data_IF_135932906627
#
_entry.id   IF_135932906627
#
_cell.length_a   1.000
_cell.length_b   1.000
_cell.length_c   1.000
_cell.angle_alpha   90.00
_cell.angle_beta   90.00
_cell.angle_gamma   90.00
#
_symmetry.space_group_name_H-M   'P 1'
#
loop_
_entity.id
_entity.type
_entity.pdbx_description
1 polymer ?
#
# COMPACT_ATOMS: atom_id res chain seq x y z
N UNK A 1 -6.76 18.54 33.25
CA UNK A 1 -7.11 17.80 31.98
C UNK A 1 -6.26 16.41 32.11
N UNK A 2 -5.02 16.38 32.81
CA UNK A 2 -4.10 14.79 33.24
C UNK A 2 -5.08 14.46 34.13
N UNK A 3 -6.00 14.84 35.06
CA UNK A 3 -6.23 13.50 35.15
C UNK A 3 -7.62 12.91 34.39
N UNK A 4 -8.42 13.76 33.70
CA UNK A 4 -9.49 13.33 33.03
C UNK A 4 -8.46 12.49 32.05
N UNK A 5 -7.75 12.82 31.77
CA UNK A 5 -6.95 11.74 30.42
C UNK A 5 -6.70 10.70 31.08
N UNK A 6 -6.40 10.42 31.99
CA UNK A 6 -5.31 9.09 32.70
C UNK A 6 -6.91 8.73 33.20
N UNK A 7 -8.25 8.73 33.39
CA UNK A 7 -9.45 8.12 33.55
C UNK A 7 -10.16 7.78 32.55
N UNK A 8 -10.08 8.61 31.12
CA UNK A 8 -10.67 7.74 29.89
C UNK A 8 -9.80 6.91 29.45
N UNK A 9 -8.16 7.49 29.73
CA UNK A 9 -7.43 6.07 29.11
C UNK A 9 -7.71 4.74 29.72
N UNK A 10 -7.80 4.63 31.09
CA UNK A 10 -7.74 3.59 31.84
C UNK A 10 -9.23 2.91 31.90
N UNK A 11 -10.25 3.32 31.68
CA UNK A 11 -11.25 3.15 30.63
C UNK A 11 -11.60 2.12 29.43
N UNK A 12 -10.45 3.08 28.51
CA UNK A 12 -10.45 2.87 27.07
C UNK A 12 -9.44 1.59 26.75
N UNK A 13 -8.65 1.19 27.70
CA UNK A 13 -7.87 0.16 27.67
C UNK A 13 -8.14 -1.16 28.37
N UNK A 14 -9.26 -0.80 29.47
CA UNK A 14 -10.53 -1.68 29.55
C UNK A 14 -11.41 -2.15 29.29
N UNK A 15 -12.08 -1.47 28.48
CA UNK A 15 -13.12 -1.03 28.00
C UNK A 15 -12.86 -2.39 26.89
N UNK A 16 -13.79 -3.67 27.20
CA UNK A 16 -14.03 -4.96 26.06
C UNK A 16 -14.55 -4.80 24.29
N UNK A 17 -15.36 -3.74 23.96
CA UNK A 17 -15.34 -3.41 22.86
C UNK A 17 -14.11 -3.19 22.09
N UNK A 18 -13.24 -2.30 23.26
CA UNK A 18 -11.54 -1.79 22.33
C UNK A 18 -10.22 -2.80 22.55
N UNK A 19 -10.91 -3.89 23.47
CA UNK A 19 -10.02 -5.43 23.59
C UNK A 19 -10.03 -6.06 22.60
N UNK A 20 -11.54 -5.60 21.94
CA UNK A 20 -11.92 -6.82 20.82
C UNK A 20 -11.62 -6.37 19.71
N UNK A 21 -11.14 -4.94 19.13
CA UNK A 21 -10.54 -4.31 18.11
C UNK A 21 -9.13 -4.93 18.20
N UNK A 22 -8.57 -4.60 19.36
CA UNK A 22 -6.88 -5.19 19.51
C UNK A 22 -7.05 -6.65 18.93
N UNK A 23 -7.79 -7.29 19.91
CA UNK A 23 -8.34 -8.92 19.35
C UNK A 23 -7.84 -9.55 17.93
N UNK A 24 -9.07 -8.55 17.16
CA UNK A 24 -9.18 -8.97 15.64
C UNK A 24 -7.90 -8.47 14.91
N UNK A 25 -7.32 -7.31 15.61
CA UNK A 25 -6.20 -6.78 14.62
C UNK A 25 -4.87 -7.84 14.72
N UNK A 26 -4.87 -8.35 16.05
CA UNK A 26 -3.76 -9.10 16.29
C UNK A 26 -4.08 -10.87 15.47
N UNK A 27 -5.24 -11.16 15.46
CA UNK A 27 -5.66 -12.36 14.89
C UNK A 27 -5.55 -12.40 13.48
N UNK A 28 -6.02 -10.90 12.59
CA UNK A 28 -5.48 -10.85 11.70
C UNK A 28 -3.76 -11.14 11.16
N UNK A 29 -3.07 -9.78 11.70
CA UNK A 29 -1.80 -10.13 11.94
C UNK A 29 -1.84 -11.55 11.94
N UNK A 30 -1.91 -11.95 12.67
CA UNK A 30 -1.05 -13.99 12.63
C UNK A 30 -1.86 -14.61 11.30
N UNK A 31 -3.16 -14.68 11.12
CA UNK A 31 -3.15 -15.33 10.45
C UNK A 31 -3.13 -14.68 8.49
N UNK A 32 -2.27 -13.35 8.32
CA UNK A 32 -1.34 -12.86 7.88
C UNK A 32 -0.57 -13.47 7.32
N UNK A 33 0.43 -13.79 8.56
CA UNK A 33 1.89 -14.53 8.55
C UNK A 33 1.98 -15.63 9.00
N UNK A 34 0.69 -16.60 9.15
CA UNK A 34 0.61 -18.34 8.99
C UNK A 34 0.32 -18.52 7.28
N UNK A 35 -0.30 -17.56 6.78
CA UNK A 35 -1.26 -17.83 5.84
C UNK A 35 -1.29 -17.24 4.57
N UNK A 36 -1.30 -15.02 4.66
CA UNK A 36 -1.12 -15.17 3.36
C UNK A 36 -0.06 -14.49 3.08
N UNK A 37 1.02 -14.42 4.06
CA UNK A 37 2.42 -13.87 3.68
C UNK A 37 3.19 -15.18 3.65
N UNK A 38 3.51 -16.49 3.84
CA UNK A 38 3.69 -17.27 4.50
C UNK A 38 3.23 -18.24 2.58
N UNK A 39 2.78 -17.47 1.85
CA UNK A 39 1.98 -18.95 0.57
C UNK A 39 2.08 -17.89 -0.33
N UNK A 40 2.69 -16.02 0.17
CA UNK A 40 2.82 -15.19 -0.98
C UNK A 40 3.60 -16.01 -2.09
N UNK A 41 3.11 -15.39 -3.53
CA UNK A 41 3.80 -15.82 -4.66
C UNK A 41 3.83 -14.56 -5.18
N UNK A 42 5.03 -13.58 -5.84
CA UNK A 42 5.46 -12.98 -6.51
C UNK A 42 5.20 -12.77 -7.87
N UNK A 43 4.41 -11.95 -8.80
CA UNK A 43 4.21 -11.62 -10.28
C UNK A 43 5.66 -12.12 -10.58
N UNK A 44 6.83 -11.76 -10.11
CA UNK A 44 8.09 -11.47 -10.95
C UNK A 44 9.21 -12.60 -9.60
N UNK A 45 8.71 -13.73 -9.95
CA UNK A 45 9.26 -14.92 -9.07
C UNK A 45 10.70 -15.78 -10.11
N UNK A 46 11.45 -16.01 -9.22
CA UNK A 46 12.82 -16.27 -10.04
C UNK A 46 12.50 -18.00 -10.31
N UNK A 47 12.31 -18.30 -11.62
CA UNK A 47 12.04 -19.65 -11.72
C UNK A 47 13.13 -20.12 -12.48
N UNK A 48 14.04 -20.43 -12.08
CA UNK A 48 15.63 -21.45 -12.74
C UNK A 48 14.58 -22.15 -14.08
N UNK A 49 13.73 -23.40 -13.89
CA UNK A 49 13.19 -24.12 -14.60
C UNK A 49 12.52 -23.59 -15.76
N UNK A 50 11.57 -22.58 -15.68
CA UNK A 50 11.05 -21.95 -16.76
C UNK A 50 12.05 -21.55 -17.73
N UNK A 51 13.19 -20.56 -16.93
CA UNK A 51 14.10 -19.70 -17.70
C UNK A 51 14.97 -20.76 -18.05
N UNK A 52 15.05 -21.86 -17.95
CA UNK A 52 16.33 -22.82 -18.60
C UNK A 52 15.10 -23.34 -19.78
N UNK A 53 14.18 -23.91 -19.61
CA UNK A 53 13.06 -24.54 -20.82
C UNK A 53 12.95 -23.63 -22.11
N UNK A 54 12.51 -21.57 -21.23
CA UNK A 54 12.70 -20.94 -22.06
C UNK A 54 13.83 -20.57 -23.09
N UNK A 55 14.66 -20.57 -22.44
CA UNK A 55 16.41 -20.21 -23.29
C UNK A 55 16.55 -21.43 -23.81
N UNK A 56 16.52 -23.15 -23.62
CA UNK A 56 16.30 -23.78 -24.69
C UNK A 56 15.73 -23.72 -25.94
N UNK A 57 14.39 -23.66 -26.06
CA UNK A 57 13.38 -23.48 -26.79
C UNK A 57 13.48 -22.61 -27.59
N UNK A 58 14.33 -21.42 -27.36
CA UNK A 58 14.24 -20.15 -27.99
C UNK A 58 15.55 -20.51 -28.65
N UNK A 59 16.41 -21.06 -28.38
CA UNK A 59 17.76 -21.53 -28.68
C UNK A 59 17.48 -22.42 -29.96
N UNK A 60 16.75 -23.91 -29.76
CA UNK A 60 16.65 -24.86 -30.54
C UNK A 60 15.93 -24.66 -31.70
N UNK A 61 15.05 -23.42 -31.80
CA UNK A 61 13.97 -22.60 -32.66
C UNK A 61 15.17 -21.91 -33.95
N UNK A 62 16.21 -20.84 -32.68
CA UNK A 62 17.35 -20.40 -33.74
C UNK A 62 18.21 -21.24 -34.63
N UNK A 63 18.70 -22.48 -34.07
CA UNK A 63 19.43 -23.35 -34.57
C UNK A 63 18.82 -24.20 -35.82
N UNK A 64 17.62 -24.32 -35.66
CA UNK A 64 16.71 -24.88 -36.75
C UNK A 64 16.75 -24.07 -37.96
N UNK A 65 15.83 -23.10 -37.49
CA UNK A 65 15.73 -22.16 -38.30
C UNK A 65 17.12 -21.35 -38.91
N UNK A 66 18.10 -21.22 -38.98
CA UNK A 66 18.91 -20.62 -39.61
C UNK A 66 19.61 -21.40 -40.52
N UNK A 67 19.65 -22.40 -40.63
CA UNK A 67 19.76 -23.20 -41.75
C UNK A 67 19.04 -23.19 -42.88
N UNK A 68 17.81 -22.65 -43.04
CA UNK A 68 17.23 -22.55 -44.32
C UNK A 68 17.28 -21.35 -45.04
N UNK A 69 17.76 -21.41 -46.56
CA UNK A 69 18.11 -20.24 -47.50
C UNK A 69 17.21 -18.90 -47.81
N UNK A 70 15.56 -19.81 -47.38
CA UNK A 70 14.52 -18.38 -47.80
C UNK A 70 13.72 -18.07 -46.40
N UNK A 71 13.87 -17.53 -45.48
CA UNK A 71 12.91 -17.81 -44.68
C UNK A 71 11.54 -16.25 -44.50
N UNK A 72 10.56 -16.70 -44.26
CA UNK A 72 9.56 -15.43 -44.59
C UNK A 72 9.91 -14.60 -43.01
N UNK A 73 9.51 -13.25 -43.71
CA UNK A 73 9.78 -12.06 -42.97
C UNK A 73 9.38 -12.40 -41.25
N UNK A 74 8.10 -13.25 -40.96
CA UNK A 74 8.10 -13.58 -39.52
C UNK A 74 8.83 -13.97 -39.15
N UNK A 75 9.34 -15.21 -39.90
CA UNK A 75 10.31 -16.11 -39.20
C UNK A 75 11.63 -15.37 -39.21
N UNK A 76 12.30 -14.68 -39.87
CA UNK A 76 13.22 -13.66 -39.65
C UNK A 76 13.31 -13.01 -38.68
N UNK A 77 12.26 -12.03 -38.79
CA UNK A 77 11.62 -11.26 -37.17
C UNK A 77 12.06 -12.03 -35.82
N UNK A 78 11.12 -13.57 -35.17
CA UNK A 78 11.56 -14.93 -34.63
C UNK A 78 12.65 -14.80 -34.06
N UNK A 79 13.63 -15.15 -35.47
CA UNK A 79 15.11 -15.36 -35.16
C UNK A 79 15.97 -14.15 -34.31
N UNK A 80 15.75 -13.28 -35.00
CA UNK A 80 16.36 -11.78 -34.62
C UNK A 80 15.97 -11.49 -33.05
N UNK A 81 14.40 -11.47 -33.01
CA UNK A 81 14.07 -11.28 -31.85
C UNK A 81 14.54 -12.41 -30.57
N UNK A 82 14.73 -13.36 -30.76
CA UNK A 82 14.93 -14.59 -30.14
C UNK A 82 16.46 -14.42 -30.01
N UNK A 83 17.47 -14.27 -30.65
CA UNK A 83 19.03 -13.72 -30.20
C UNK A 83 18.73 -12.42 -29.67
N UNK A 84 18.56 -11.67 -30.00
CA UNK A 84 18.79 -11.26 -28.53
C UNK A 84 17.74 -11.07 -27.46
N UNK A 85 16.79 -12.09 -27.11
CA UNK A 85 16.67 -12.52 -25.84
C UNK A 85 17.81 -13.65 -25.50
N UNK A 86 18.57 -14.30 -26.24
CA UNK A 86 19.45 -15.14 -25.59
C UNK A 86 20.64 -14.71 -25.40
N UNK A 87 20.79 -13.90 -25.66
CA UNK A 87 22.26 -12.72 -25.42
C UNK A 87 22.20 -12.28 -24.51
N UNK A 88 20.78 -12.28 -23.41
CA UNK A 88 20.57 -11.88 -22.07
C UNK A 88 20.19 -13.19 -21.20
N UNK A 89 19.41 -14.27 -21.67
CA UNK A 89 18.95 -15.48 -20.92
C UNK A 89 20.39 -16.17 -21.00
N UNK A 90 20.55 -16.60 -21.65
CA UNK A 90 22.07 -17.68 -21.12
C UNK A 90 22.94 -16.82 -19.94
N UNK A 91 23.42 -15.65 -20.45
CA UNK A 91 24.20 -15.09 -18.95
C UNK A 91 23.54 -14.99 -17.62
N UNK A 92 22.22 -14.86 -18.03
CA UNK A 92 21.09 -15.00 -16.98
C UNK A 92 21.39 -16.41 -16.28
N UNK A 93 20.99 -17.27 -17.08
CA UNK A 93 20.98 -18.69 -16.59
C UNK A 93 22.20 -19.44 -15.77
N UNK A 94 23.45 -18.74 -16.50
CA UNK A 94 24.89 -18.89 -15.96
C UNK A 94 24.74 -18.42 -14.75
N UNK A 95 24.37 -17.00 -14.42
CA UNK A 95 24.57 -16.15 -13.06
C UNK A 95 23.54 -16.65 -11.95
N UNK A 96 22.37 -17.35 -12.36
CA UNK A 96 21.61 -17.95 -11.52
C UNK A 96 22.68 -19.41 -10.58
N UNK A 97 22.39 -20.33 -11.22
CA UNK A 97 23.36 -21.65 -11.34
C UNK A 97 24.73 -21.43 -10.82
N UNK A 98 25.19 -20.14 -11.20
CA UNK A 98 26.69 -19.62 -9.89
C UNK A 98 26.40 -19.00 -8.70
N UNK A 99 25.25 -18.70 -8.46
CA UNK A 99 24.50 -18.15 -6.98
C UNK A 99 25.26 -16.59 -7.40
N UNK A 100 25.53 -16.28 -8.57
CA UNK A 100 25.98 -14.55 -8.79
C UNK A 100 24.65 -13.71 -9.12
N UNK A 101 23.79 -13.70 -8.16
CA UNK A 101 22.83 -13.21 -7.92
C UNK A 101 22.67 -11.26 -8.25
N UNK A 102 24.11 -10.87 -8.27
CA UNK A 102 24.28 -9.44 -8.74
C UNK A 102 24.29 -9.41 -9.98
N UNK A 103 24.91 -10.16 -10.63
CA UNK A 103 24.78 -10.29 -12.50
C UNK A 103 23.80 -10.84 -12.59
N UNK A 104 22.81 -11.72 -12.26
CA UNK A 104 21.52 -12.07 -12.28
C UNK A 104 20.38 -10.91 -12.27
N UNK A 105 20.61 -9.85 -10.85
CA UNK A 105 19.82 -8.44 -11.13
C UNK A 105 20.17 -8.08 -12.34
N UNK A 106 21.30 -7.43 -12.73
CA UNK A 106 21.59 -6.62 -13.76
C UNK A 106 20.94 -7.28 -15.19
N UNK A 107 21.16 -8.52 -15.86
CA UNK A 107 20.91 -8.93 -16.92
C UNK A 107 19.27 -9.30 -16.61
N UNK A 108 18.61 -9.42 -15.60
CA UNK A 108 16.92 -9.07 -15.00
C UNK A 108 16.46 -7.83 -15.75
N UNK A 109 17.32 -6.93 -15.00
CA UNK A 109 16.75 -5.97 -15.58
C UNK A 109 16.62 -5.11 -16.70
N UNK A 110 17.56 -5.76 -17.53
CA UNK A 110 18.06 -5.51 -19.28
C UNK A 110 16.85 -6.11 -19.65
N UNK A 111 16.49 -7.53 -19.63
CA UNK A 111 15.95 -8.01 -19.81
C UNK A 111 14.02 -7.88 -19.90
N UNK A 112 13.71 -7.11 -18.96
CA UNK A 112 12.24 -6.59 -18.68
C UNK A 112 12.45 -5.20 -19.66
N UNK A 113 13.50 -4.11 -19.72
CA UNK A 113 13.74 -3.35 -20.61
C UNK A 113 13.60 -3.61 -22.11
N UNK A 114 14.01 -4.86 -22.12
CA UNK A 114 14.18 -5.41 -23.76
C UNK A 114 12.45 -6.13 -23.68
N UNK A 115 12.08 -6.53 -22.79
CA UNK A 115 10.77 -7.25 -22.99
C UNK A 115 9.86 -6.09 -23.29
N UNK A 116 10.04 -4.73 -22.43
CA UNK A 116 9.41 -3.62 -22.51
C UNK A 116 8.88 -3.05 -24.28
N UNK A 117 10.31 -3.03 -24.64
CA UNK A 117 10.47 -2.60 -25.88
C UNK A 117 9.83 -3.46 -26.96
N UNK A 118 10.13 -4.50 -26.88
CA UNK A 118 10.45 -5.79 -27.98
C UNK A 118 8.56 -6.36 -27.61
N UNK A 119 7.77 -6.49 -26.50
CA UNK A 119 6.20 -7.24 -26.38
C UNK A 119 5.27 -5.39 -27.47
N UNK A 120 5.15 -4.41 -27.37
CA UNK A 120 4.11 -3.66 -27.89
C UNK A 120 4.29 -3.71 -29.34
N UNK A 121 6.04 -3.79 -29.58
CA UNK A 121 6.35 -3.49 -31.22
C UNK A 121 6.31 -5.14 -31.84
N UNK A 122 5.85 -5.77 -31.40
CA UNK A 122 5.66 -7.38 -31.42
C UNK A 122 4.61 -7.69 -32.35
N UNK A 123 4.17 -8.53 -33.73
CA UNK A 123 3.48 -8.75 -34.17
C UNK A 123 2.18 -9.66 -33.23
N UNK A 124 0.88 -9.25 -33.58
CA UNK A 124 0.09 -9.74 -32.33
C UNK A 124 0.35 -10.61 -32.07
N UNK A 125 0.30 -11.33 -30.77
CA UNK A 125 0.32 -12.58 -30.32
C UNK A 125 1.31 -12.87 -30.49
N UNK A 126 2.82 -13.15 -30.47
CA UNK A 126 3.91 -13.58 -30.55
C UNK A 126 5.14 -13.09 -29.47
N UNK A 127 5.20 -11.83 -28.95
CA UNK A 127 5.75 -11.59 -27.25
C UNK A 127 4.13 -11.79 -26.51
N UNK A 128 4.68 -12.28 -24.97
CA UNK A 128 3.51 -11.68 -24.40
C UNK A 128 4.28 -11.60 -22.97
N UNK A 129 3.70 -11.16 -21.86
CA UNK A 129 4.42 -10.53 -20.86
C UNK A 129 3.74 -12.09 -19.57
N UNK A 130 4.40 -12.19 -18.63
CA UNK A 130 4.57 -13.04 -17.84
C UNK A 130 2.85 -13.74 -17.66
N UNK A 131 2.65 -14.64 -17.58
CA UNK A 131 0.72 -14.79 -17.67
C UNK A 131 0.17 -14.67 -16.20
N UNK A 132 1.43 -14.56 -15.20
CA UNK A 132 0.60 -14.39 -13.50
C UNK A 132 0.24 -12.37 -13.51
N UNK A 133 0.37 -12.04 -14.49
CA UNK A 133 -0.78 -10.38 -15.41
C UNK A 133 -2.30 -10.88 -15.72
N UNK A 134 -2.81 -11.59 -16.17
CA UNK A 134 -3.32 -12.02 -16.76
C UNK A 134 -4.01 -13.29 -16.09
N UNK A 135 -5.17 -12.65 -14.89
CA UNK A 135 -5.78 -13.69 -14.26
C UNK A 135 -7.05 -12.97 -14.10
N UNK A 136 -8.11 -13.61 -13.99
CA UNK A 136 -9.63 -13.29 -14.08
C UNK A 136 -9.91 -12.37 -13.25
N UNK A 137 -10.52 -11.26 -13.69
CA UNK A 137 -11.39 -10.06 -12.86
C UNK A 137 -9.63 -8.70 -13.09
N UNK A 138 -8.90 -8.81 -13.76
CA UNK A 138 -7.90 -7.75 -14.17
C UNK A 138 -8.07 -7.50 -16.01
N UNK A 139 -8.84 -6.18 -16.15
CA UNK A 139 -9.08 -5.97 -17.34
C UNK A 139 -8.63 -5.20 -18.20
N UNK A 140 -6.86 -4.62 -17.72
CA UNK A 140 -5.94 -4.12 -18.22
C UNK A 140 -4.30 -5.15 -18.30
N UNK A 141 -4.26 -6.06 -18.23
CA UNK A 141 -3.36 -7.16 -17.72
C UNK A 141 -2.11 -6.66 -18.70
N UNK A 142 -2.11 -5.33 -19.71
CA UNK A 142 -1.00 -5.60 -20.63
C UNK A 142 -0.12 -4.21 -19.82
N UNK A 143 -1.43 -3.31 -19.39
CA UNK A 143 -0.56 -2.19 -19.22
C UNK A 143 0.03 -2.45 -17.54
N UNK A 144 -0.73 -2.81 -16.88
CA UNK A 144 -0.58 -3.93 -16.01
C UNK A 144 1.24 -4.86 -15.72
N UNK A 145 0.95 -5.43 -16.70
CA UNK A 145 2.11 -5.66 -17.48
C UNK A 145 3.50 -4.77 -16.98
N UNK A 146 2.98 -3.73 -18.10
CA UNK A 146 4.41 -3.08 -18.81
C UNK A 146 4.80 -1.98 -17.29
N UNK A 147 3.82 -1.60 -16.68
CA UNK A 147 4.29 -1.33 -15.19
C UNK A 147 4.95 -1.98 -14.44
N UNK A 148 4.54 -3.15 -14.46
CA UNK A 148 4.93 -4.19 -13.56
C UNK A 148 6.55 -4.53 -13.79
N UNK A 149 7.09 -4.40 -15.29
CA UNK A 149 8.18 -4.48 -15.76
C UNK A 149 9.07 -3.25 -15.41
N UNK A 150 8.55 -2.32 -16.05
CA UNK A 150 9.07 -1.17 -15.76
C UNK A 150 9.66 -0.87 -14.62
N UNK A 151 8.50 -1.28 -13.68
CA UNK A 151 9.30 -0.84 -12.01
C UNK A 151 9.67 -2.16 -11.42
N UNK A 152 9.66 -3.05 -12.19
CA UNK A 152 10.99 -4.17 -11.29
C UNK A 152 12.44 -3.76 -11.97
N UNK A 153 12.39 -3.65 -13.27
CA UNK A 153 13.73 -2.82 -13.94
C UNK A 153 14.27 -2.17 -13.17
N UNK A 154 13.74 -1.03 -13.10
CA UNK A 154 13.86 0.43 -11.92
C UNK A 154 14.45 -0.10 -10.39
N UNK A 155 13.82 -0.72 -10.15
CA UNK A 155 14.04 -1.96 -8.69
C UNK A 155 15.10 -2.30 -8.73
N UNK A 156 15.67 -3.27 -10.11
CA UNK A 156 16.64 -3.94 -9.81
C UNK A 156 17.97 -3.24 -10.20
N UNK A 157 17.90 -2.00 -11.07
CA UNK A 157 19.19 -1.08 -11.37
C UNK A 157 19.44 -0.31 -9.96
N UNK A 158 17.91 -0.14 -8.94
CA UNK A 158 18.26 0.71 -7.67
C UNK A 158 19.13 -0.24 -6.71
N UNK A 159 18.78 -1.37 -6.59
CA UNK A 159 19.52 -2.69 -6.01
C UNK A 159 21.11 -2.27 -6.20
N UNK A 160 21.45 -2.27 -7.50
CA UNK A 160 22.83 -2.36 -7.95
C UNK A 160 23.39 -0.92 -7.91
N UNK A 161 22.75 -0.01 -8.19
CA UNK A 161 23.63 1.09 -7.40
C UNK A 161 23.59 1.43 -5.89
N UNK A 162 22.66 1.39 -5.16
CA UNK A 162 23.34 1.52 -4.22
C UNK A 162 24.09 0.37 -3.75
N UNK A 163 24.45 -0.61 -4.46
CA UNK A 163 25.25 -1.56 -3.95
C UNK A 163 24.37 -2.46 -2.46
N UNK A 164 23.30 -2.64 -3.07
CA UNK A 164 22.68 -3.62 -1.48
C UNK A 164 23.09 -4.87 -1.85
N UNK A 165 23.25 -5.80 -0.82
CA UNK A 165 23.44 -7.35 -0.52
C UNK A 165 22.24 -7.82 -1.00
N UNK A 166 22.23 -8.32 -2.27
CA UNK A 166 21.19 -9.04 -2.95
C UNK A 166 20.90 -10.24 -2.52
N UNK A 167 19.58 -10.77 -2.27
CA UNK A 167 19.40 -12.09 -1.96
C UNK A 167 17.91 -12.31 -2.57
N UNK A 168 17.79 -13.94 -3.08
CA UNK A 168 16.83 -14.33 -3.62
C UNK A 168 15.23 -13.67 -2.77
N UNK A 169 15.15 -13.97 -1.56
CA UNK A 169 14.37 -13.16 -0.90
C UNK A 169 14.05 -11.86 -0.95
N UNK A 170 14.99 -10.72 -1.15
CA UNK A 170 14.86 -9.82 -1.87
C UNK A 170 14.79 -9.49 -2.89
N UNK A 171 15.01 -10.05 -3.98
CA UNK A 171 14.57 -10.01 -5.85
C UNK A 171 13.07 -10.80 -5.67
N UNK A 172 12.66 -11.37 -5.07
CA UNK A 172 11.03 -11.87 -5.09
C UNK A 172 10.68 -11.36 -3.76
N UNK A 173 10.96 -10.40 -3.21
CA UNK A 173 9.58 -9.18 -2.10
C UNK A 173 9.00 -10.08 -1.14
N UNK A 174 10.09 -10.75 -0.64
CA UNK A 174 9.43 -12.04 0.58
C UNK A 174 10.14 -11.54 2.08
N UNK A 175 10.45 -10.10 1.60
CA UNK A 175 11.77 -9.58 3.24
C UNK A 175 10.80 -8.78 4.24
N UNK A 176 10.43 -8.95 5.40
CA UNK A 176 9.45 -8.77 6.48
C UNK A 176 9.36 -6.76 5.88
N UNK A 177 10.44 -5.82 5.71
CA UNK A 177 9.90 -4.55 5.27
C UNK A 177 9.27 -4.61 4.03
N UNK A 178 9.56 -5.57 2.71
CA UNK A 178 8.61 -5.44 1.68
C UNK A 178 7.32 -5.61 1.60
N UNK A 179 6.91 -6.88 2.57
CA UNK A 179 5.53 -7.28 3.34
C UNK A 179 5.05 -5.93 3.61
N UNK A 180 5.57 -5.30 4.63
CA UNK A 180 5.29 -4.03 5.14
C UNK A 180 4.17 -3.34 4.19
N UNK A 181 5.82 -3.05 3.43
CA UNK A 181 5.01 -1.85 2.06
C UNK A 181 3.97 -2.16 1.47
N UNK A 182 3.76 -3.49 1.18
CA UNK A 182 2.71 -4.36 0.01
C UNK A 182 1.58 -3.89 0.61
N UNK A 183 1.46 -4.26 2.34
CA UNK A 183 0.51 -4.26 3.11
C UNK A 183 -0.53 -2.41 3.04
N UNK A 184 0.66 -1.57 2.95
CA UNK A 184 0.25 -0.60 2.95
C UNK A 184 -0.49 0.04 1.76
N UNK A 185 -0.61 -0.41 0.94
CA UNK A 185 -0.80 -0.44 -0.77
C UNK A 185 -2.07 -1.39 -0.77
N UNK A 186 -2.67 -2.32 -0.14
CA UNK A 186 -3.83 -3.08 0.02
C UNK A 186 -4.74 -2.83 0.61
N UNK A 187 -4.79 -3.87 1.80
CA UNK A 187 -6.05 -3.83 2.93
C UNK A 187 -5.85 -2.97 4.08
N UNK A 188 -4.45 -3.17 4.68
CA UNK A 188 -3.62 -2.83 5.79
C UNK A 188 -4.52 -1.05 6.59
N UNK A 189 -4.34 -0.55 5.34
CA UNK A 189 -5.02 1.06 5.56
C UNK A 189 -6.62 0.95 6.30
N UNK A 190 -7.15 0.56 5.73
CA UNK A 190 -8.53 -0.10 5.50
C UNK A 190 -8.60 -0.67 7.16
N UNK A 191 -8.01 -1.33 7.27
CA UNK A 191 -8.36 -2.50 8.84
C UNK A 191 -7.63 -1.46 10.07
N UNK A 192 -6.92 -1.17 9.79
CA UNK A 192 -6.31 0.32 10.78
C UNK A 192 -7.09 1.29 10.78
N UNK A 193 -7.80 1.99 9.97
CA UNK A 193 -8.93 3.26 9.56
C UNK A 193 -10.63 2.41 10.06
N UNK A 194 -10.71 1.09 10.04
CA UNK A 194 -11.64 0.16 10.89
C UNK A 194 -11.62 0.93 12.39
N UNK A 195 -10.66 -0.11 12.56
CA UNK A 195 -10.13 -0.03 13.64
C UNK A 195 -10.48 1.55 14.83
N UNK A 196 -9.81 2.42 14.05
CA UNK A 196 -10.06 4.01 14.37
C UNK A 196 -11.23 4.32 14.39
N UNK A 197 -11.66 4.08 13.18
CA UNK A 197 -13.56 4.33 13.36
C UNK A 197 -14.08 3.80 14.59
N UNK A 198 -14.11 2.32 15.57
CA UNK A 198 -14.91 1.98 16.01
C UNK A 198 -14.23 2.16 17.21
N UNK A 199 -12.73 2.63 17.51
CA UNK A 199 -12.16 3.28 18.88
C UNK A 199 -12.93 4.29 18.90
N UNK A 200 -13.11 5.13 18.04
CA UNK A 200 -13.45 7.12 18.03
C UNK A 200 -15.30 6.85 18.60
N UNK A 201 -15.74 6.11 17.88
CA UNK A 201 -17.05 5.74 17.99
C UNK A 201 -17.56 5.48 19.48
N UNK A 202 -17.19 4.50 20.13
CA UNK A 202 -16.85 4.28 21.49
C UNK A 202 -16.65 5.33 22.25
N UNK A 203 -15.71 5.60 22.28
CA UNK A 203 -15.06 6.91 22.94
C UNK A 203 -16.07 8.09 22.97
N UNK A 204 -16.51 8.71 21.70
CA UNK A 204 -17.28 9.88 21.91
C UNK A 204 -18.54 9.85 22.15
N UNK A 205 -19.55 8.21 21.59
CA UNK A 205 -20.89 8.34 22.38
C UNK A 205 -21.09 7.94 23.69
N UNK A 206 -19.74 6.85 24.40
CA UNK A 206 -19.87 6.81 25.77
C UNK A 206 -20.13 7.98 26.91
N UNK A 207 -20.24 9.23 26.28
CA UNK A 207 -20.52 10.36 27.68
C UNK A 207 -22.11 10.10 27.75
N UNK A 208 -22.54 9.75 26.46
CA UNK A 208 -24.69 10.31 26.88
C UNK A 208 -24.68 9.20 27.81
N UNK A 209 -24.39 8.25 28.33
CA UNK A 209 -24.83 7.43 29.09
C UNK A 209 -24.41 7.18 30.58
N UNK A 210 -23.20 7.84 31.14
CA UNK A 210 -22.67 8.63 31.84
C UNK A 210 -22.08 9.89 32.37
N UNK A 211 -23.59 11.17 31.88
CA UNK A 211 -23.80 11.98 31.79
C UNK A 211 -23.17 12.37 33.79
N UNK A 212 -23.75 11.62 34.51
CA UNK A 212 -23.19 12.29 36.29
C UNK A 212 -22.20 12.17 36.30
N UNK A 213 -20.78 11.29 36.17
CA UNK A 213 -19.37 11.21 36.52
C UNK A 213 -18.76 12.16 35.78
N UNK A 214 -19.40 13.02 34.50
CA UNK A 214 -18.29 13.48 33.49
C UNK A 214 -18.32 15.15 34.02
N UNK A 215 -19.67 15.37 34.95
CA UNK A 215 -19.56 16.41 35.41
C UNK A 215 -18.95 16.91 36.77
N UNK A 216 -18.17 16.09 37.24
CA UNK A 216 -17.06 16.06 38.42
C UNK A 216 -16.03 16.72 38.02
N UNK A 217 -15.84 16.48 36.64
CA UNK A 217 -14.45 17.33 35.93
C UNK A 217 -14.27 18.76 35.58
N UNK A 218 -13.98 20.05 36.20
CA UNK A 218 -13.73 21.19 35.74
C UNK A 218 -13.25 21.62 34.43
N UNK A 219 -13.61 20.87 33.47
CA UNK A 219 -13.19 20.57 32.20
C UNK A 219 -14.42 21.12 31.17
N UNK A 220 -14.03 21.96 30.04
CA UNK A 220 -14.51 22.75 28.73
C UNK A 220 -15.02 21.33 28.14
N UNK A 221 -15.97 21.56 27.47
CA UNK A 221 -16.68 20.52 26.68
C UNK A 221 -15.78 20.19 25.50
N UNK A 222 -14.90 21.29 24.63
CA UNK A 222 -13.92 21.09 23.67
C UNK A 222 -12.63 20.58 24.06
N UNK A 223 -12.60 20.83 25.45
CA UNK A 223 -11.06 20.08 25.87
C UNK A 223 -11.00 19.08 26.19
N UNK A 224 -12.66 18.04 26.82
CA UNK A 224 -12.94 16.85 26.65
C UNK A 224 -12.51 16.13 25.27
N UNK A 225 -13.10 16.76 24.10
CA UNK A 225 -13.12 16.19 23.11
C UNK A 225 -11.85 16.16 22.39
N UNK A 226 -10.94 17.25 22.41
CA UNK A 226 -9.34 16.89 22.21
C UNK A 226 -8.88 16.03 23.26
N UNK A 227 -9.02 15.97 24.48
CA UNK A 227 -8.40 14.64 25.00
C UNK A 227 -8.57 13.18 24.68
N UNK A 228 -10.10 13.03 24.59
CA UNK A 228 -10.74 12.10 23.39
C UNK A 228 -9.88 11.58 22.15
N UNK A 229 -10.06 12.55 21.11
CA UNK A 229 -9.00 12.84 20.04
C UNK A 229 -7.63 12.25 20.58
N UNK A 230 -7.03 12.92 21.27
CA UNK A 230 -5.30 12.42 21.62
C UNK A 230 -5.59 10.47 21.97
N UNK A 231 -6.48 10.13 22.95
CA UNK A 231 -6.77 9.07 23.25
C UNK A 231 -6.89 7.81 21.55
N UNK A 232 -7.76 8.53 21.29
CA UNK A 232 -8.28 7.67 20.11
C UNK A 232 -6.84 7.62 18.98
N UNK A 233 -6.06 8.47 18.97
CA UNK A 233 -4.88 8.43 17.80
C UNK A 233 -3.53 7.96 18.69
N UNK A 234 -3.84 7.72 20.19
CA UNK A 234 -3.30 6.94 20.77
C UNK A 234 -3.39 5.24 20.52
N UNK A 235 -4.65 4.93 20.56
CA UNK A 235 -5.24 3.79 20.34
C UNK A 235 -5.32 3.50 19.02
N UNK A 236 -5.58 4.47 18.01
CA UNK A 236 -5.05 3.52 16.83
C UNK A 236 -3.07 3.47 16.38
N UNK A 237 -2.15 4.35 17.46
CA UNK A 237 -1.15 4.20 17.08
C UNK A 237 -0.82 2.70 17.87
N UNK A 238 -1.26 2.37 18.58
CA UNK A 238 -1.19 0.93 19.50
C UNK A 238 -1.51 -0.36 18.95
N UNK A 239 -2.39 -0.19 18.02
CA UNK A 239 -3.09 -0.98 17.19
C UNK A 239 -2.46 -1.53 16.13
N UNK A 240 -1.61 -0.02 15.27
CA UNK A 240 -1.06 -0.63 14.36
C UNK A 240 0.50 -0.85 14.55
N UNK A 241 0.84 -0.25 15.77
CA UNK A 241 2.75 -0.75 16.52
C UNK A 241 2.27 -2.40 16.66
N UNK A 242 1.48 -2.89 17.42
CA UNK A 242 1.61 -4.27 17.74
C UNK A 242 1.14 -5.15 16.29
N UNK A 243 0.08 -4.72 15.29
CA UNK A 243 -0.21 -5.28 14.32
C UNK A 243 1.17 -5.58 13.36
N UNK A 244 1.87 -4.13 13.33
CA UNK A 244 3.04 -4.24 11.97
C UNK A 244 4.30 -4.89 13.19
N UNK A 245 4.18 -4.74 13.93
CA UNK A 245 5.28 -5.74 14.83
C UNK A 245 5.23 -7.08 14.68
N UNK A 246 4.20 -7.66 14.95
CA UNK A 246 3.73 -9.55 14.52
C UNK A 246 3.97 -9.48 13.29
N UNK A 247 3.93 -8.67 12.39
CA UNK A 247 3.79 -8.96 11.19
C UNK A 247 5.75 -8.80 10.59
N UNK A 248 5.84 -8.24 11.31
CA UNK A 248 7.52 -7.90 10.68
C UNK A 248 8.12 -9.26 11.29
N UNK A 249 8.27 -9.34 12.61
CA UNK A 249 8.79 -10.13 13.32
C UNK A 249 8.33 -11.83 12.92
N UNK A 250 7.30 -11.86 12.42
CA UNK A 250 6.96 -13.13 12.04
C UNK A 250 7.10 -13.57 10.35
N UNK A 251 7.26 -12.50 9.75
CA UNK A 251 7.76 -12.82 8.49
C UNK A 251 9.48 -12.90 8.09
N UNK A 252 9.63 -11.78 8.94
CA UNK A 252 11.54 -11.96 9.15
C UNK A 252 12.03 -13.16 9.51
N UNK A 253 11.18 -13.99 10.36
CA UNK A 253 11.89 -14.94 11.05
C UNK A 253 11.71 -16.26 9.56
N UNK A 254 10.37 -16.19 8.84
CA UNK A 254 10.67 -16.93 7.63
C UNK A 254 11.31 -16.75 6.53
N UNK A 255 11.61 -15.49 6.20
CA UNK A 255 11.93 -14.50 4.84
C UNK A 255 13.27 -14.02 5.07
N UNK A 256 13.40 -13.44 6.29
CA UNK A 256 14.22 -12.49 6.85
C UNK A 256 13.66 -10.75 6.56
N UNK A 257 14.29 -10.00 7.50
CA UNK A 257 13.82 -8.99 7.80
C UNK A 257 14.19 -7.96 6.52
N UNK A 258 14.97 -8.39 5.89
CA UNK A 258 15.61 -7.40 4.29
C UNK A 258 16.34 -5.70 4.92
N UNK A 259 16.35 -4.64 4.50
CA UNK A 259 17.16 -4.34 4.36
C UNK A 259 16.02 -2.23 4.88
N UNK A 260 15.91 -1.78 5.46
CA UNK A 260 15.65 -0.75 5.73
C UNK A 260 15.51 0.86 4.42
N UNK A 261 16.87 0.68 4.04
CA UNK A 261 17.26 0.89 2.88
C UNK A 261 17.20 0.35 1.63
N UNK A 262 16.37 -0.28 1.31
CA UNK A 262 15.90 -1.02 -0.22
C UNK A 262 15.51 0.47 -0.70
N UNK A 263 16.01 0.72 -2.03
CA UNK A 263 15.14 1.19 -2.62
C UNK A 263 14.06 1.31 -3.76
N UNK A 264 13.08 1.71 -3.13
CA UNK A 264 11.51 1.68 -3.85
C UNK A 264 11.55 2.87 -5.11
N UNK A 265 11.64 2.55 -6.31
CA UNK A 265 10.96 2.99 -7.43
C UNK A 265 9.16 3.66 -7.09
N UNK A 266 9.43 4.85 -6.68
CA UNK A 266 8.24 6.11 -7.03
C UNK A 266 7.46 6.07 -8.62
N UNK A 267 8.61 6.91 -9.21
CA UNK A 267 8.19 6.97 -10.52
C UNK A 267 9.52 6.44 -11.40
N UNK A 268 9.37 6.46 -12.74
CA UNK A 268 10.40 6.24 -13.70
C UNK A 268 11.94 6.57 -13.03
N UNK A 269 12.04 7.61 -12.74
CA UNK A 269 13.40 8.22 -11.87
C UNK A 269 13.39 8.28 -10.65
N UNK A 270 12.82 8.40 -9.92
CA UNK A 270 12.54 8.15 -8.11
C UNK A 270 12.78 7.56 -7.65
N UNK A 271 13.70 7.05 -6.71
CA UNK A 271 13.67 6.03 -4.97
C UNK A 271 13.65 6.78 -4.18
N UNK A 272 12.55 6.19 -2.94
CA UNK A 272 12.70 6.55 -1.92
C UNK A 272 13.24 4.92 -1.22
N UNK A 273 13.90 4.89 0.22
CA UNK A 273 14.05 4.00 1.25
C UNK A 273 12.87 3.41 1.75
N UNK A 274 12.28 1.99 1.66
CA UNK A 274 11.67 1.70 2.72
C UNK A 274 11.15 2.04 3.33
N UNK A 275 11.95 2.47 4.45
CA UNK A 275 11.90 2.98 5.58
C UNK A 275 11.23 4.65 5.56
N UNK A 276 11.78 5.45 4.85
CA UNK A 276 10.89 6.85 4.37
C UNK A 276 9.77 6.57 3.67
N UNK A 277 9.19 5.61 3.27
CA UNK A 277 8.09 5.23 2.12
C UNK A 277 7.18 4.53 3.54
N UNK A 278 7.26 3.68 4.48
CA UNK A 278 6.70 3.35 5.64
C UNK A 278 6.29 4.74 6.40
N UNK A 279 7.18 5.40 7.02
CA UNK A 279 6.87 6.79 7.63
C UNK A 279 6.26 7.46 7.14
N UNK A 280 5.86 7.59 6.02
CA UNK A 280 5.53 8.52 4.90
C UNK A 280 3.39 8.24 5.13
N UNK A 281 3.65 6.50 4.49
CA UNK A 281 2.34 6.20 4.74
C UNK A 281 1.74 6.06 6.40
N UNK A 282 2.25 6.14 7.42
CA UNK A 282 2.22 6.12 8.75
C UNK A 282 1.29 7.03 9.04
N UNK A 283 2.23 8.52 8.35
CA UNK A 283 1.96 10.11 8.64
C UNK A 283 0.39 10.20 8.01
N UNK A 284 0.39 9.73 6.73
CA UNK A 284 -0.93 10.08 5.61
C UNK A 284 -2.19 9.32 6.35
N UNK A 285 -1.39 7.72 7.41
CA UNK A 285 -2.92 6.88 8.03
C UNK A 285 -3.31 7.63 8.74
N UNK A 286 -2.38 8.30 10.10
CA UNK A 286 -2.03 9.48 11.25
C UNK A 286 -3.19 10.26 11.13
N UNK A 287 -3.25 11.13 10.19
CA UNK A 287 -3.88 12.15 9.45
C UNK A 287 -5.16 12.14 9.39
N UNK A 288 -5.22 10.95 8.62
CA UNK A 288 -6.38 10.07 7.93
C UNK A 288 -7.85 9.67 9.54
N UNK A 289 -6.73 8.51 10.09
CA UNK A 289 -7.12 8.80 11.07
C UNK A 289 -7.83 10.32 12.02
N UNK A 290 -7.54 11.41 11.98
CA UNK A 290 -7.47 12.64 12.36
C UNK A 290 -8.99 12.93 11.68
N UNK A 291 -8.72 12.91 10.21
CA UNK A 291 -10.07 12.79 9.58
C UNK A 291 -11.47 12.41 9.84
N UNK A 292 -11.02 10.88 9.93
CA UNK A 292 -12.36 10.30 10.45
C UNK A 292 -12.63 10.83 12.46
N UNK A 293 -11.77 10.87 12.69
CA UNK A 293 -12.23 11.20 14.28
C UNK A 293 -12.81 12.47 14.30
N UNK A 294 -12.36 13.98 14.00
CA UNK A 294 -13.23 15.04 13.84
C UNK A 294 -14.79 14.67 13.00
N UNK A 295 -14.49 14.44 12.01
CA UNK A 295 -16.12 13.75 10.78
C UNK A 295 -17.34 13.11 12.41
N UNK A 296 -16.70 12.31 12.64
CA UNK A 296 -17.55 11.23 13.81
C UNK A 296 -18.03 12.35 14.65
N UNK A 297 -16.91 13.38 15.47
CA UNK A 297 -17.45 14.33 16.54
C UNK A 297 -18.35 15.22 15.90
N UNK A 298 -18.09 15.71 14.91
CA UNK A 298 -19.25 16.70 13.90
C UNK A 298 -20.69 15.97 13.89
N UNK A 299 -20.26 14.67 13.32
CA UNK A 299 -21.70 13.75 13.32
C UNK A 299 -22.59 13.76 14.42
N UNK A 300 -21.49 13.26 15.74
CA UNK A 300 -22.18 12.62 16.50
C UNK A 300 -23.07 14.06 17.49
N UNK A 301 -22.18 15.00 17.53
CA UNK A 301 -22.96 16.74 17.54
C UNK A 301 -24.73 16.82 16.83
N UNK A 302 -24.21 16.38 15.63
CA UNK A 302 -25.23 16.82 14.13
C UNK A 302 -26.65 15.55 15.05
N UNK A 303 -26.15 14.42 14.80
CA UNK A 303 -27.00 12.87 14.87
C UNK A 303 -27.01 12.33 16.46
N UNK A 304 -27.56 12.66 16.98
CA UNK A 304 -27.39 11.88 18.31
C UNK A 304 -28.05 10.07 18.25
N UNK A 305 -27.26 10.06 17.26
CA UNK A 305 -27.86 8.81 16.90
C UNK A 305 -25.99 7.53 16.44
N UNK A 306 -25.75 6.69 17.60
CA UNK A 306 -24.50 6.02 17.22
C UNK A 306 -24.17 5.04 16.09
N UNK A 307 -25.67 4.30 15.87
CA UNK A 307 -25.60 3.76 14.28
C UNK A 307 -25.25 4.31 13.53
N UNK A 308 -26.12 5.54 13.32
CA UNK A 308 -26.12 6.03 12.05
C UNK A 308 -24.26 6.85 11.87
N UNK A 309 -23.65 7.31 12.69
CA UNK A 309 -22.17 8.00 13.05
C UNK A 309 -21.73 6.92 12.38
N UNK A 310 -21.91 5.32 12.92
CA UNK A 310 -20.92 4.53 12.46
C UNK A 310 -21.49 4.32 10.77
N UNK A 311 -22.26 4.18 10.55
CA UNK A 311 -22.68 4.03 9.24
C UNK A 311 -22.54 4.56 8.27
N UNK A 312 -22.07 6.30 8.56
CA UNK A 312 -21.38 7.17 7.91
C UNK A 312 -19.81 7.42 7.77
N UNK A 313 -19.27 6.86 8.92
CA UNK A 313 -18.07 6.56 8.86
C UNK A 313 -17.47 5.31 8.11
N UNK A 314 -18.53 4.42 7.86
CA UNK A 314 -18.10 2.95 7.11
C UNK A 314 -18.11 3.84 5.92
N UNK A 315 -19.41 4.05 5.34
CA UNK A 315 -19.60 4.64 4.21
C UNK A 315 -18.34 5.59 3.86
N UNK A 316 -18.25 6.44 4.34
CA UNK A 316 -16.94 7.35 4.01
C UNK A 316 -15.55 6.49 3.62
N UNK A 317 -15.65 5.37 4.43
CA UNK A 317 -14.10 4.64 4.03
C UNK A 317 -14.17 4.00 2.62
N UNK A 318 -15.47 3.59 2.38
CA UNK A 318 -15.32 3.54 0.68
C UNK A 318 -15.68 4.42 0.01
N UNK A 319 -16.05 5.87 0.01
CA UNK A 319 -16.40 6.48 -0.47
C UNK A 319 -14.81 6.59 -1.96
N UNK A 320 -13.97 6.34 -1.75
CA UNK A 320 -13.00 6.11 -2.60
C UNK A 320 -13.74 4.83 -4.41
N UNK A 321 -14.24 4.26 -3.42
CA UNK A 321 -14.48 2.90 -4.12
C UNK A 321 -15.65 3.57 -5.08
N UNK A 322 -16.34 4.42 -5.09
CA UNK A 322 -17.49 5.11 -6.21
C UNK A 322 -16.80 5.98 -7.01
N UNK A 323 -15.62 6.41 -6.81
CA UNK A 323 -14.89 6.97 -8.36
C UNK A 323 -13.71 6.53 -8.59
N UNK A 324 -13.04 5.65 -8.13
CA UNK A 324 -11.47 4.99 -8.00
C UNK A 324 -11.93 4.04 -9.66
N UNK A 325 -11.05 4.21 -10.75
CA UNK A 325 -11.46 4.42 -12.05
C UNK A 325 -9.89 4.25 -13.02
N UNK A 326 -9.59 3.44 -13.50
CA UNK A 326 -8.72 3.71 -14.32
C UNK A 326 -8.51 4.75 -15.33
N UNK A 327 -7.61 5.69 -15.66
CA UNK A 327 -7.95 7.26 -16.24
C UNK A 327 -8.81 8.18 -16.19
N UNK A 328 -9.53 8.03 -14.86
CA UNK A 328 -10.19 8.88 -14.60
C UNK A 328 -10.01 10.07 -13.89
N UNK A 329 -8.71 10.21 -13.36
CA UNK A 329 -8.03 11.29 -12.98
C UNK A 329 -7.49 12.29 -14.48
N UNK A 330 -7.73 11.54 -15.68
CA UNK A 330 -7.60 12.64 -16.45
C UNK A 330 -8.36 13.48 -17.18
N UNK A 331 -9.82 13.16 -16.69
CA UNK A 331 -10.92 14.03 -16.96
C UNK A 331 -11.37 14.75 -15.80
N UNK A 332 -11.02 14.34 -14.44
CA UNK A 332 -11.35 14.55 -12.95
C UNK A 332 -10.79 14.81 -12.11
N UNK A 333 -9.93 15.89 -11.23
CA UNK A 333 -9.12 16.11 -10.52
C UNK A 333 -9.62 15.55 -8.80
N UNK A 334 -9.32 14.26 -8.48
CA UNK A 334 -9.78 13.57 -6.89
C UNK A 334 -8.84 14.02 -6.09
N UNK A 335 -7.43 13.99 -6.50
CA UNK A 335 -5.98 14.62 -5.20
C UNK A 335 -6.57 15.60 -4.65
N UNK A 336 -7.70 16.25 -4.61
CA UNK A 336 -8.20 17.22 -3.33
C UNK A 336 -9.05 16.49 -2.55
N UNK A 337 -10.04 15.61 -2.43
CA UNK A 337 -10.33 14.41 -1.88
C UNK A 337 -9.85 13.65 -0.48
N UNK A 338 -10.24 13.66 0.43
CA UNK A 338 -9.44 13.01 1.75
C UNK A 338 -9.69 11.64 1.69
N UNK A 339 -11.19 11.43 0.85
CA UNK A 339 -10.84 9.78 0.72
C UNK A 339 -10.05 9.25 -0.18
N UNK A 340 -9.40 10.15 -0.92
CA UNK A 340 -8.52 8.75 -2.08
C UNK A 340 -7.03 9.11 -1.30
N UNK A 341 -6.86 9.56 -0.40
CA UNK A 341 -5.56 9.14 0.78
C UNK A 341 -6.42 7.94 1.64
N UNK A 342 -7.07 7.32 1.62
CA UNK A 342 -7.62 6.27 2.37
C UNK A 342 -6.28 4.68 1.48
N UNK A 343 -6.05 4.54 0.93
CA UNK A 343 -4.97 3.64 0.60
C UNK A 343 -3.67 4.40 0.12
N UNK A 344 -2.84 4.83 1.44
CA UNK A 344 -1.61 5.46 1.71
C UNK A 344 -0.39 5.02 1.13
N UNK A 345 -0.44 3.38 1.12
CA UNK A 345 0.25 3.11 0.27
C UNK A 345 0.66 3.47 -1.47
N UNK A 346 -0.87 3.34 -2.16
CA UNK A 346 -0.65 3.66 -3.63
C UNK A 346 -0.41 5.09 -4.35
N UNK A 347 -0.62 5.66 -3.25
CA UNK A 347 -0.68 7.32 -3.19
C UNK A 347 1.20 7.46 -2.92
N UNK A 348 1.80 6.66 -1.73
CA UNK A 348 3.35 7.33 -1.68
C UNK A 348 4.41 6.31 -2.71
N UNK A 349 3.87 5.12 -3.32
CA UNK A 349 4.76 4.68 -4.31
C UNK A 349 4.35 5.10 -5.84
N UNK A 350 3.46 6.09 -5.61
CA UNK A 350 2.93 6.57 -7.25
C UNK A 350 2.37 6.14 -7.98
N UNK A 351 1.56 4.59 -7.37
CA UNK A 351 0.52 3.91 -8.14
C UNK A 351 -0.34 4.51 -8.97
N UNK A 352 -1.22 5.41 -7.84
CA UNK A 352 -2.23 5.86 -7.82
C UNK A 352 -1.85 7.09 -9.14
N UNK A 353 -1.35 7.68 -9.40
CA UNK A 353 -0.50 8.20 -10.88
C UNK A 353 -0.82 7.31 -12.47
N UNK A 354 0.04 6.41 -12.07
CA UNK A 354 -0.18 5.86 -12.74
C UNK A 354 -1.90 4.80 -13.28
N UNK A 355 -2.09 4.47 -12.20
CA UNK A 355 -3.94 3.95 -12.37
C UNK A 355 -4.35 5.10 -12.51
N UNK A 356 -4.81 6.38 -12.16
CA UNK A 356 -5.53 7.67 -12.75
C UNK A 356 -5.38 8.09 -14.30
N UNK A 357 -3.96 8.16 -14.55
CA UNK A 357 -3.54 8.28 -15.65
C UNK A 357 -3.52 10.05 -15.73
N UNK A 358 -3.14 10.23 -14.07
CA UNK A 358 -2.52 11.79 -13.81
C UNK A 358 -1.62 12.53 -14.43
N UNK A 359 -2.13 13.82 -15.06
CA UNK A 359 -1.67 14.63 -16.24
C UNK A 359 -0.31 15.33 -15.13
N UNK A 360 -0.48 15.69 -14.27
CA UNK A 360 0.72 15.98 -13.93
C UNK A 360 1.09 15.91 -12.66
N UNK A 361 1.00 14.05 -12.24
CA UNK A 361 1.27 13.25 -11.40
C UNK A 361 0.87 14.23 -10.03
N UNK A 362 -0.19 14.33 -9.83
CA UNK A 362 -0.76 15.13 -8.69
C UNK A 362 -1.11 14.20 -7.16
N UNK A 363 -1.22 13.28 -6.95
CA UNK A 363 -1.31 11.99 -6.40
C UNK A 363 0.01 11.70 -5.81
N UNK A 364 0.68 12.66 -5.02
CA UNK A 364 2.02 12.68 -4.07
C UNK A 364 1.73 12.76 -2.06
N UNK A 365 3.11 12.28 -1.58
CA UNK A 365 2.95 12.56 -0.53
C UNK A 365 2.66 14.09 0.17
N UNK A 366 3.24 15.14 -0.64
CA UNK A 366 3.10 15.86 0.16
C UNK A 366 1.13 16.61 -0.05
N UNK A 367 0.75 16.86 -1.02
CA UNK A 367 -0.41 16.46 -1.66
C UNK A 367 -1.37 16.14 -0.16
N UNK A 368 -1.18 14.86 0.08
CA UNK A 368 -1.79 14.47 1.03
C UNK A 368 -1.74 14.76 2.57
N UNK A 369 -0.34 15.17 2.89
CA UNK A 369 -0.23 16.14 4.10
C UNK A 369 -1.33 17.58 4.26
N UNK A 370 -1.39 18.31 2.39
CA UNK A 370 -2.22 19.44 2.34
C UNK A 370 -3.70 19.03 2.69
N UNK A 371 -4.13 18.17 1.88
CA UNK A 371 -5.75 18.00 1.52
C UNK A 371 -6.38 17.16 3.12
N UNK A 372 -5.71 16.42 3.77
CA UNK A 372 -5.82 15.92 4.93
C UNK A 372 -5.66 16.74 6.18
N UNK A 373 -4.40 17.65 5.79
CA UNK A 373 -4.06 18.45 7.09
C UNK A 373 -5.34 19.37 7.15
N UNK A 374 -5.63 20.20 6.05
CA UNK A 374 -6.63 21.78 5.72
C UNK A 374 -7.99 20.64 6.32
N UNK A 375 -8.56 19.77 5.80
CA UNK A 375 -9.58 19.02 6.06
C UNK A 375 -9.42 18.91 7.36
N UNK A 376 -8.99 18.40 8.24
CA UNK A 376 -8.55 18.19 9.30
C UNK A 376 -8.90 19.25 10.70
N UNK A 377 -7.71 20.46 10.68
CA UNK A 377 -8.40 21.85 10.46
C UNK A 377 -9.86 22.34 10.77
N UNK A 378 -10.06 21.93 9.73
CA UNK A 378 -11.75 22.58 8.99
C UNK A 378 -12.33 22.10 9.96
N UNK A 379 -12.46 20.57 10.28
CA UNK A 379 -13.12 20.06 10.99
C UNK A 379 -13.02 20.19 12.43
N UNK A 380 -12.42 20.13 12.47
CA UNK A 380 -11.88 20.50 14.33
C UNK A 380 -11.87 21.96 14.61
N UNK A 381 -11.98 22.94 13.35
CA UNK A 381 -12.26 24.56 14.18
C UNK A 381 -14.02 23.96 14.12
N UNK A 382 -14.85 23.84 12.74
CA UNK A 382 -16.42 23.66 13.15
C UNK A 382 -16.94 23.19 14.52
N UNK A 383 -16.07 21.90 14.59
CA UNK A 383 -16.35 21.30 15.44
C UNK A 383 -16.49 21.68 16.67
N UNK A 384 -15.30 22.51 16.85
CA UNK A 384 -15.19 23.18 18.41
C UNK A 384 -16.44 24.39 18.53
N UNK A 385 -16.34 25.21 17.16
CA UNK A 385 -17.01 26.58 17.45
C UNK A 385 -18.89 25.56 17.71
N UNK A 386 -18.63 25.29 16.89
CA UNK A 386 -20.29 24.26 17.47
C UNK A 386 -20.55 23.54 18.63
N UNK A 387 -19.45 23.19 19.43
CA UNK A 387 -19.62 23.29 20.80
C UNK A 387 -19.41 24.39 22.22
N UNK A 388 -19.17 25.60 21.12
CA UNK A 388 -18.85 26.82 21.99
C UNK A 388 -20.19 27.31 22.20
N UNK A 389 -21.34 27.76 20.99
CA UNK A 389 -22.65 28.51 20.01
C UNK A 389 -23.70 27.43 21.11
N UNK A 390 -23.60 26.36 21.05
CA UNK A 390 -24.61 25.32 22.23
C UNK A 390 -24.37 25.39 23.45
N UNK A 391 -24.89 26.33 23.64
CA UNK A 391 -25.19 26.62 25.51
C UNK A 391 -25.43 25.01 25.95
N UNK A 392 -24.31 24.31 26.06
CA UNK A 392 -24.34 22.66 26.68
C UNK A 392 -26.01 22.43 28.05
N UNK A 393 -26.71 22.09 27.13
CA UNK A 393 -27.44 21.33 28.12
C UNK A 393 -27.01 19.56 27.66
N UNK A 394 -26.47 19.29 28.36
CA UNK A 394 -26.20 17.97 28.61
C UNK A 394 -26.03 17.00 26.75
N UNK A 395 -24.87 16.83 27.32
CA UNK A 395 -23.56 15.66 26.15
C UNK A 395 -24.02 14.56 27.39
#
# INVERSE_FOLDING_TARGET
MSAYFKFEWQQFTTNKKNIAIFLIALTFAGYYVLSLGANYQPKEQINESELKATTLSRREFVDATSIADDLSGNLTYAVNVFEEYLKIDEPRLVALSTNNLKEYTKLTAEWYDLSNYLIPTSPEGFLYYNSAYFTYGEFYPMEDAFYGYEMTSKRYAGYLKEKIPITRNILEERTAFQHLQRLFETFLPYLLLLSMLFLSVDLITKDRHHQSILLGFPISSGQKLVVKYLISLLGLSLVMTLTLSIIFIGIGWQFGFGLANLPVPINSEQFLPIWQLLCQNISLLLLQGTVIFWCLALLSLTFNNEFLNLLIGVAYLFTEKLYYGRGKGFFIDYSHYPSSYIRTGKIVNGFDNYYYASKDGLYHYQQGLITLGLTSLILMTVTLLWTKSRKFHSI
#
